data_IF_469318805593
#
_entry.id   IF_469318805593
#
_cell.length_a   1.000
_cell.length_b   1.000
_cell.length_c   1.000
_cell.angle_alpha   90.00
_cell.angle_beta   90.00
_cell.angle_gamma   90.00
#
_symmetry.space_group_name_H-M   'P 1'
#
loop_
_entity.id
_entity.type
_entity.pdbx_description
1 polymer ?
#
# COMPACT_ATOMS: atom_id res chain seq x y z
N UNK A 1 37.54 34.74 -1.88
CA UNK A 1 36.39 34.50 -1.26
C UNK A 1 35.74 33.64 -1.75
N UNK A 2 35.19 33.10 -1.81
CA UNK A 2 34.41 31.57 -2.56
C UNK A 2 33.91 30.93 -1.57
N UNK A 3 32.64 31.26 -0.52
CA UNK A 3 32.04 30.75 -0.28
C UNK A 3 30.73 31.00 -0.48
N UNK A 4 30.44 29.63 -1.16
CA UNK A 4 29.41 29.22 -1.44
C UNK A 4 28.86 27.25 -0.89
N UNK A 5 28.69 27.71 0.33
CA UNK A 5 28.18 26.50 1.04
C UNK A 5 27.50 25.32 0.36
N UNK A 6 27.78 23.98 0.48
CA UNK A 6 27.58 23.33 -0.46
C UNK A 6 26.01 22.99 0.86
N UNK A 7 25.07 23.24 -0.08
CA UNK A 7 23.49 22.98 0.30
C UNK A 7 23.62 21.07 1.12
N UNK A 8 23.00 21.40 2.24
CA UNK A 8 22.54 19.32 2.36
C UNK A 8 21.63 19.27 1.72
N UNK A 9 21.41 18.65 0.83
CA UNK A 9 20.51 17.84 0.57
C UNK A 9 19.65 17.27 1.47
N UNK A 10 18.46 17.76 2.07
CA UNK A 10 17.66 17.66 2.85
C UNK A 10 17.03 16.89 2.20
N UNK A 11 17.27 14.52 2.39
CA UNK A 11 16.63 14.02 1.86
C UNK A 11 15.48 14.28 3.19
N UNK A 12 14.37 14.73 2.22
CA UNK A 12 12.86 14.82 3.19
C UNK A 12 12.86 13.21 3.15
N UNK A 13 13.23 12.56 4.37
CA UNK A 13 13.27 11.11 5.08
C UNK A 13 11.91 11.80 5.71
N UNK A 14 10.56 10.73 4.86
CA UNK A 14 9.50 10.89 5.68
C UNK A 14 9.64 10.46 6.74
N UNK A 15 8.68 11.05 8.01
CA UNK A 15 9.19 10.65 8.83
C UNK A 15 8.61 9.31 9.11
N UNK A 16 8.98 8.74 9.25
CA UNK A 16 8.48 7.16 9.75
C UNK A 16 8.19 7.26 11.31
N UNK A 17 7.51 7.85 11.56
CA UNK A 17 6.25 7.87 12.98
C UNK A 17 6.48 6.15 13.09
N UNK A 18 6.69 5.88 14.46
CA UNK A 18 7.04 4.07 14.63
C UNK A 18 5.34 4.30 15.17
N UNK A 19 4.51 4.44 14.21
CA UNK A 19 3.48 3.12 14.81
C UNK A 19 3.84 2.11 14.16
N UNK A 20 3.73 0.90 14.93
CA UNK A 20 3.97 -0.39 14.62
C UNK A 20 3.15 -0.86 12.80
N UNK A 21 3.35 -0.42 11.47
CA UNK A 21 2.75 -1.08 10.24
C UNK A 21 2.34 -1.99 10.61
N UNK A 22 0.75 -2.24 11.35
CA UNK A 22 0.29 -3.28 11.11
C UNK A 22 -0.73 -3.53 10.07
N UNK A 23 -0.42 -2.99 8.77
CA UNK A 23 -0.94 -3.62 7.93
C UNK A 23 -0.27 -4.44 7.05
N UNK A 24 -1.23 -5.48 6.62
CA UNK A 24 -0.40 -6.80 6.17
C UNK A 24 -1.59 -7.20 4.75
N UNK A 25 -1.03 -8.04 3.89
CA UNK A 25 -2.09 -8.58 2.85
C UNK A 25 -2.40 -9.57 2.85
N UNK A 26 -3.45 -9.99 2.26
CA UNK A 26 -4.35 -11.35 2.12
C UNK A 26 -3.08 -12.61 2.09
N UNK A 27 -2.23 -12.75 0.98
CA UNK A 27 -1.19 -13.09 1.60
C UNK A 27 -0.25 -13.55 2.88
N UNK A 28 -0.06 -12.61 2.70
CA UNK A 28 1.09 -12.33 4.48
C UNK A 28 0.21 -13.16 5.48
N UNK A 29 -1.37 -12.47 5.15
CA UNK A 29 -2.35 -12.92 6.40
C UNK A 29 -2.53 -15.07 6.26
N UNK A 30 -2.04 -15.19 4.85
CA UNK A 30 -2.48 -16.89 4.74
C UNK A 30 -1.09 -17.24 4.81
N UNK A 31 -0.13 -16.90 5.13
CA UNK A 31 1.70 -16.94 5.14
C UNK A 31 1.66 -17.32 6.58
N UNK A 32 1.22 -16.40 8.03
CA UNK A 32 0.56 -16.30 9.35
C UNK A 32 -0.62 -17.50 9.65
N UNK A 33 -1.07 -18.12 8.51
CA UNK A 33 -2.19 -19.22 9.24
C UNK A 33 -3.65 -18.73 8.65
N UNK A 34 -3.71 -17.39 8.81
CA UNK A 34 -4.98 -16.46 8.94
C UNK A 34 -5.84 -16.80 7.33
N UNK A 35 -6.83 -17.07 7.02
CA UNK A 35 -7.19 -17.19 6.05
C UNK A 35 -8.39 -16.30 5.44
N UNK A 36 -8.72 -15.86 4.70
CA UNK A 36 -9.31 -14.19 3.94
C UNK A 36 -10.80 -14.84 4.65
N UNK A 37 -11.55 -15.78 4.97
CA UNK A 37 -12.67 -15.88 5.56
C UNK A 37 -12.56 -15.57 7.24
N UNK A 38 -11.58 -15.64 7.75
CA UNK A 38 -11.35 -15.21 8.57
C UNK A 38 -10.68 -13.91 9.02
N UNK A 39 -9.90 -13.41 8.51
CA UNK A 39 -9.91 -11.91 8.05
C UNK A 39 -11.25 -11.19 8.18
N UNK A 40 -11.66 -11.85 7.01
CA UNK A 40 -13.54 -11.48 6.96
C UNK A 40 -14.18 -10.98 7.89
N UNK A 41 -13.98 -12.24 9.04
CA UNK A 41 -14.78 -12.24 10.11
C UNK A 41 -14.32 -11.80 10.85
N UNK A 42 -12.79 -11.23 11.02
CA UNK A 42 -12.18 -10.29 12.40
C UNK A 42 -12.48 -8.64 11.88
N UNK A 43 -13.01 -7.94 10.47
CA UNK A 43 -13.22 -7.08 10.08
C UNK A 43 -14.49 -6.67 10.29
N UNK A 44 -15.30 -7.92 10.98
CA UNK A 44 -17.25 -7.40 10.92
C UNK A 44 -17.09 -5.73 11.76
N UNK A 45 -18.24 -5.46 11.82
CA UNK A 45 -18.04 -4.23 12.68
C UNK A 45 -18.16 -4.55 14.31
N UNK A 46 -17.19 -3.59 14.97
CA UNK A 46 -16.57 -4.20 16.06
C UNK A 46 -15.55 -4.99 16.10
N UNK A 47 -14.83 -5.35 14.79
CA UNK A 47 -13.66 -6.09 14.97
C UNK A 47 -12.68 -5.16 15.30
N UNK A 48 -11.25 -5.47 15.86
CA UNK A 48 -9.96 -5.05 15.74
C UNK A 48 -9.49 -4.85 14.47
N UNK A 49 -10.05 -5.25 13.10
CA UNK A 49 -9.28 -5.21 12.12
C UNK A 49 -9.95 -4.40 11.04
N UNK A 50 -9.58 -4.27 9.92
CA UNK A 50 -10.34 -3.12 9.10
C UNK A 50 -9.28 -3.46 7.67
N UNK A 51 -10.64 -3.88 6.64
CA UNK A 51 -10.25 -3.70 5.13
C UNK A 51 -10.60 -2.43 4.49
N UNK A 52 -8.75 -1.99 4.57
CA UNK A 52 -8.90 -0.49 3.39
C UNK A 52 -8.54 -0.79 1.98
N UNK A 53 -8.62 -1.72 1.22
CA UNK A 53 -8.28 -2.28 0.28
C UNK A 53 -8.54 -4.02 0.25
N UNK A 54 -9.09 -3.97 -1.60
CA UNK A 54 -9.02 -5.42 -1.29
C UNK A 54 -7.73 -6.36 -1.59
N UNK A 55 -7.76 -7.30 -0.55
CA UNK A 55 -6.68 -8.33 0.23
C UNK A 55 -5.46 -7.51 0.71
N UNK A 56 -5.70 -6.12 1.18
CA UNK A 56 -4.79 -5.25 2.28
C UNK A 56 -5.82 -5.03 3.44
N UNK A 57 -5.36 -5.03 4.78
CA UNK A 57 -6.00 -5.34 5.54
C UNK A 57 -5.13 -4.29 7.13
N UNK A 58 -6.19 -3.94 7.82
CA UNK A 58 -5.35 -3.55 8.90
C UNK A 58 -5.43 -3.97 10.51
N UNK A 59 -4.87 -4.29 10.91
CA UNK A 59 -4.96 -5.11 12.08
C UNK A 59 -4.75 -4.38 13.34
N UNK A 60 -4.84 -3.04 13.54
CA UNK A 60 -5.22 -2.43 14.54
C UNK A 60 -6.95 -1.96 14.59
N UNK A 61 -7.22 -1.63 15.99
CA UNK A 61 -8.52 -1.20 16.16
C UNK A 61 -8.38 0.58 16.16
N UNK A 62 -8.97 1.05 15.09
CA UNK A 62 -8.74 2.82 15.07
C UNK A 62 -8.77 3.34 13.19
N UNK A 63 -8.96 4.82 13.14
CA UNK A 63 -9.21 5.46 11.78
C UNK A 63 -7.70 5.08 11.35
N UNK A 64 -7.68 4.58 9.98
CA UNK A 64 -6.22 4.08 9.51
C UNK A 64 -6.12 5.39 8.97
N UNK A 65 -4.42 5.49 9.60
CA UNK A 65 -3.50 6.89 9.39
C UNK A 65 -3.60 7.07 7.78
N UNK A 66 -2.73 8.41 7.31
CA UNK A 66 -2.43 8.40 5.75
C UNK A 66 -1.11 7.88 5.24
N UNK A 67 -0.09 7.29 6.18
CA UNK A 67 0.93 6.60 6.00
C UNK A 67 0.24 5.24 6.09
N UNK A 68 -0.90 5.06 6.44
CA UNK A 68 -1.00 3.42 6.35
C UNK A 68 -1.69 2.72 5.05
N UNK A 69 -2.63 3.71 4.56
CA UNK A 69 -3.55 4.20 3.80
C UNK A 69 -2.55 4.55 2.56
N UNK A 70 -1.37 5.08 2.49
CA UNK A 70 -0.41 5.00 1.70
C UNK A 70 0.30 3.61 1.53
N UNK A 71 0.95 3.04 2.21
CA UNK A 71 1.39 1.74 2.63
C UNK A 71 0.37 0.72 2.09
N UNK A 72 -0.15 0.83 2.34
CA UNK A 72 -1.65 -0.32 1.62
C UNK A 72 -1.99 0.34 0.36
N UNK A 73 -1.95 0.94 -0.48
CA UNK A 73 -1.95 1.64 -1.77
C UNK A 73 -0.61 0.66 -2.71
N UNK A 74 0.75 1.33 -1.77
CA UNK A 74 1.73 0.91 -2.67
C UNK A 74 2.03 -0.75 -2.63
N UNK A 75 1.63 -1.21 -1.47
CA UNK A 75 1.82 -2.78 -1.75
C UNK A 75 0.68 -3.05 -2.56
N UNK A 76 -0.42 -2.96 -2.72
CA UNK A 76 -2.07 -2.94 -3.94
C UNK A 76 -1.68 -2.88 -4.87
N UNK A 77 -0.40 -1.79 -5.35
CA UNK A 77 -0.48 -0.96 -6.65
C UNK A 77 0.89 -2.57 -7.28
N UNK A 78 2.08 -3.06 -6.21
CA UNK A 78 2.81 -4.10 -6.33
C UNK A 78 2.30 -4.92 -7.15
N UNK A 79 1.23 -5.34 -6.50
CA UNK A 79 0.40 -6.80 -7.00
C UNK A 79 -0.52 -6.61 -7.85
N UNK A 80 -0.97 -5.39 -8.34
CA UNK A 80 -1.48 -5.70 -9.27
C UNK A 80 -0.94 -5.58 -10.28
N UNK A 81 -0.45 -6.81 -11.59
CA UNK A 81 -0.92 -6.85 -12.23
C UNK A 81 -1.04 -5.80 -13.39
N UNK A 82 0.08 -4.79 -13.72
CA UNK A 82 -0.59 -3.92 -14.88
C UNK A 82 -1.29 -4.57 -16.03
N UNK A 83 -3.07 -4.29 -15.93
CA UNK A 83 -3.79 -5.20 -16.83
C UNK A 83 -3.01 -4.96 -18.26
N UNK A 84 -3.37 -6.24 -18.80
CA UNK A 84 -2.88 -6.10 -20.59
C UNK A 84 -3.73 -4.89 -21.12
N UNK A 85 -5.06 -4.46 -20.65
CA UNK A 85 -5.64 -3.30 -21.12
C UNK A 85 -4.72 -2.18 -21.06
N UNK A 86 -4.10 -1.93 -20.12
CA UNK A 86 -2.56 -0.84 -19.80
C UNK A 86 -2.18 -0.92 -20.68
N UNK A 87 -2.14 -1.93 -21.29
CA UNK A 87 -0.54 -2.52 -22.02
C UNK A 87 -0.99 -2.38 -23.39
N UNK A 88 -1.89 -2.05 -24.03
CA UNK A 88 -2.34 -1.79 -25.40
C UNK A 88 -1.62 -0.56 -25.91
N UNK A 89 -0.82 -0.60 -26.54
CA UNK A 89 -0.45 0.89 -27.27
C UNK A 89 -1.52 1.39 -28.30
N UNK A 90 -1.48 3.07 -28.35
CA UNK A 90 -2.43 3.21 -28.97
C UNK A 90 -2.31 2.66 -30.65
N UNK A 91 -3.35 2.17 -30.78
CA UNK A 91 -3.37 1.11 -32.24
C UNK A 91 -2.57 2.26 -33.16
N UNK A 92 -1.84 2.31 -33.84
CA UNK A 92 -1.42 2.96 -34.88
C UNK A 92 -2.00 2.64 -35.90
N UNK A 93 -3.31 3.58 -36.75
CA UNK A 93 -3.75 3.48 -37.65
C UNK A 93 -2.49 2.73 -39.06
N UNK A 94 -3.06 2.23 -39.85
CA UNK A 94 -2.44 0.82 -40.87
C UNK A 94 -2.90 2.31 -42.29
N UNK A 95 -1.60 2.30 -42.69
CA UNK A 95 -1.71 3.65 -43.81
C UNK A 95 -2.22 3.21 -45.09
N UNK A 96 -2.82 3.24 -45.97
CA UNK A 96 -3.72 2.09 -47.17
C UNK A 96 -2.53 1.92 -47.77
#
# INVERSE_FOLDING_TARGET
>A
MNHNTPYPSRILRPAASGGRRLVLTARQLREHGVTAATAAERCRPGGHWQQILPGVFLLHPGAPTSEERLHAALMYASRRPVSPADRMPPSRPVPP
#
